data_IF_718311356875
#
_entry.id   IF_718311356875
#
_cell.length_a   1.000
_cell.length_b   1.000
_cell.length_c   1.000
_cell.angle_alpha   90.00
_cell.angle_beta   90.00
_cell.angle_gamma   90.00
#
_symmetry.space_group_name_H-M   'P 1'
#
loop_
_entity.id
_entity.type
_entity.pdbx_description
1 polymer ?
#
# COMPACT_ATOMS: atom_id res chain seq x y z
N UNK A 1 25.56 19.28 19.87
CA UNK A 1 24.48 18.84 18.61
C UNK A 1 24.09 20.64 18.62
N UNK A 2 23.84 21.48 18.32
CA UNK A 2 23.19 23.05 18.66
C UNK A 2 21.70 22.85 18.51
N UNK A 3 21.17 23.62 19.55
CA UNK A 3 19.53 23.87 19.56
C UNK A 3 19.13 24.32 17.41
N UNK A 4 20.24 24.86 17.18
CA UNK A 4 19.67 25.48 15.99
C UNK A 4 19.71 24.47 14.85
N UNK A 5 20.75 23.25 15.27
CA UNK A 5 21.12 22.26 14.21
C UNK A 5 19.90 21.25 14.34
N UNK A 6 19.10 21.26 15.44
CA UNK A 6 18.20 20.04 15.66
C UNK A 6 16.60 20.41 15.21
N UNK A 7 16.78 21.97 15.18
CA UNK A 7 15.30 22.84 14.79
C UNK A 7 15.44 22.92 12.75
N UNK A 8 16.36 22.59 12.65
CA UNK A 8 16.88 22.79 10.81
C UNK A 8 16.63 20.87 10.66
N UNK A 9 17.02 20.38 11.27
CA UNK A 9 16.84 19.01 10.91
C UNK A 9 15.14 18.24 10.79
N UNK A 10 14.61 19.01 11.99
CA UNK A 10 13.07 19.03 12.48
C UNK A 10 12.48 19.66 11.15
N UNK A 11 12.16 20.65 10.69
CA UNK A 11 11.88 21.03 9.51
C UNK A 11 12.57 20.37 8.33
N UNK A 12 13.50 20.14 7.83
CA UNK A 12 13.38 18.89 6.70
C UNK A 12 13.13 17.81 6.60
N UNK A 13 13.22 17.26 7.79
CA UNK A 13 12.29 15.85 7.69
C UNK A 13 10.95 16.26 7.83
N UNK A 14 10.10 17.13 8.58
CA UNK A 14 8.52 16.96 8.02
C UNK A 14 8.10 17.74 6.36
N UNK A 15 9.18 18.60 5.76
CA UNK A 15 9.07 18.98 4.38
C UNK A 15 9.23 17.78 3.65
N UNK A 16 9.62 16.47 4.01
CA UNK A 16 10.26 15.52 2.99
C UNK A 16 9.05 14.23 3.22
N UNK A 17 8.34 14.12 4.25
CA UNK A 17 7.68 13.56 4.85
C UNK A 17 5.68 14.08 4.11
N UNK A 18 5.95 15.39 4.34
CA UNK A 18 4.66 16.06 3.44
C UNK A 18 4.73 15.80 1.98
N UNK A 19 5.55 15.82 0.93
CA UNK A 19 6.54 15.56 -0.27
C UNK A 19 5.92 14.30 -0.72
N UNK A 20 6.24 13.11 0.17
CA UNK A 20 6.25 11.83 0.15
C UNK A 20 4.28 11.77 0.25
N UNK A 21 3.67 12.27 0.89
CA UNK A 21 1.85 11.98 1.13
C UNK A 21 1.59 12.92 0.35
N UNK A 22 1.69 13.95 -0.62
CA UNK A 22 1.43 14.34 -1.61
C UNK A 22 1.25 13.40 -3.03
N UNK A 23 3.06 12.72 -2.92
CA UNK A 23 3.21 12.17 -4.09
C UNK A 23 2.06 10.73 -4.28
N UNK A 24 1.73 10.50 -2.66
CA UNK A 24 0.51 8.54 -2.40
C UNK A 24 -0.67 9.55 -2.90
N UNK A 25 -1.13 10.50 -2.16
CA UNK A 25 -2.10 11.02 -2.78
C UNK A 25 -2.26 10.95 -4.13
N UNK A 26 -1.29 12.12 -5.28
CA UNK A 26 -1.78 12.12 -6.42
C UNK A 26 -1.99 10.68 -7.10
N UNK A 27 -1.26 9.91 -6.83
CA UNK A 27 -0.76 8.62 -7.63
C UNK A 27 -2.46 7.60 -6.78
N UNK A 28 -2.87 7.89 -6.27
CA UNK A 28 -4.27 7.36 -5.22
C UNK A 28 -5.42 8.08 -5.91
N UNK A 29 -5.54 9.26 -6.63
CA UNK A 29 -5.98 9.89 -7.49
C UNK A 29 -6.57 9.44 -8.66
N UNK A 30 -5.19 9.14 -9.18
CA UNK A 30 -5.10 8.50 -10.96
C UNK A 30 -5.70 7.18 -10.63
N UNK A 31 -5.18 6.87 -9.70
CA UNK A 31 -5.59 5.33 -9.79
C UNK A 31 -6.84 5.02 -9.97
N UNK A 32 -7.87 5.73 -8.96
CA UNK A 32 -9.25 6.09 -8.50
C UNK A 32 -10.23 6.62 -10.10
N UNK A 33 -9.64 7.48 -10.80
CA UNK A 33 -10.01 7.99 -11.82
C UNK A 33 -9.95 6.75 -13.01
N UNK A 34 -8.58 6.25 -13.16
CA UNK A 34 -8.44 5.02 -14.04
C UNK A 34 -9.86 3.83 -13.72
N UNK A 35 -10.00 3.34 -12.43
CA UNK A 35 -10.72 2.42 -11.92
C UNK A 35 -11.93 3.08 -12.14
N UNK A 36 -12.80 4.60 -11.85
CA UNK A 36 -13.87 4.39 -12.32
C UNK A 36 -13.50 4.45 -14.08
N UNK A 37 -12.65 5.14 -14.81
CA UNK A 37 -12.55 5.15 -16.21
C UNK A 37 -13.09 3.39 -17.13
N UNK A 38 -12.65 2.85 -16.17
CA UNK A 38 -12.84 1.22 -16.23
C UNK A 38 -14.19 0.24 -16.13
N UNK A 39 -14.57 1.25 -15.45
CA UNK A 39 -16.38 0.45 -14.73
C UNK A 39 -16.77 1.32 -15.83
N UNK A 40 -16.97 2.65 -16.21
CA UNK A 40 -17.90 3.31 -17.28
C UNK A 40 -17.88 2.71 -18.86
N UNK A 41 -16.28 2.35 -18.95
CA UNK A 41 -16.08 1.37 -20.10
C UNK A 41 -16.56 -0.41 -20.45
N UNK A 42 -16.79 -0.73 -19.27
CA UNK A 42 -17.51 -1.87 -19.34
C UNK A 42 -19.10 -1.82 -19.60
N UNK A 43 -19.43 -0.20 -18.54
CA UNK A 43 -21.13 -0.76 -18.40
C UNK A 43 -21.33 0.25 -20.05
N UNK A 44 -20.58 1.19 -20.37
CA UNK A 44 -21.19 1.79 -21.96
C UNK A 44 -20.69 1.16 -23.08
N UNK A 45 -19.48 0.65 -23.03
CA UNK A 45 -18.86 0.22 -24.05
C UNK A 45 -19.04 -1.41 -24.41
N UNK A 46 -19.27 -2.31 -23.22
CA UNK A 46 -18.73 -3.19 -23.12
C UNK A 46 -17.81 -4.09 -23.47
N UNK A 47 -16.51 -3.04 -23.04
CA UNK A 47 -14.59 -3.19 -23.59
C UNK A 47 -14.45 -3.94 -22.39
N UNK A 48 -14.13 -4.83 -22.08
CA UNK A 48 -13.22 -5.72 -21.00
C UNK A 48 -11.83 -4.88 -20.71
N UNK A 49 -11.26 -3.58 -20.26
CA UNK A 49 -10.34 -3.10 -20.17
C UNK A 49 -10.38 -3.72 -18.42
N UNK A 50 -10.84 -3.92 -17.84
CA UNK A 50 -11.29 -3.90 -16.17
C UNK A 50 -9.69 -4.59 -15.54
N UNK A 51 -9.81 -5.92 -16.51
CA UNK A 51 -8.85 -6.58 -16.09
C UNK A 51 -7.29 -6.09 -16.20
N UNK A 52 -6.70 -5.38 -17.10
CA UNK A 52 -5.89 -4.25 -17.20
C UNK A 52 -5.16 -3.45 -15.91
N UNK A 53 -6.60 -3.09 -15.38
CA UNK A 53 -6.70 -1.61 -14.86
C UNK A 53 -6.78 -2.17 -13.12
N UNK A 54 -6.74 -3.34 -13.14
CA UNK A 54 -6.62 -4.75 -11.78
C UNK A 54 -5.91 -4.99 -11.72
N UNK A 55 -4.69 -5.29 -12.53
CA UNK A 55 -3.39 -5.37 -12.17
C UNK A 55 -2.21 -4.25 -11.86
N UNK A 56 -3.05 -3.26 -12.82
CA UNK A 56 -2.20 -2.36 -13.20
C UNK A 56 -2.42 -1.28 -11.48
N UNK A 57 -3.41 -1.62 -10.79
CA UNK A 57 -4.16 -1.55 -9.37
C UNK A 57 -3.41 -1.55 -8.41
N UNK A 58 -3.15 -3.40 -8.62
CA UNK A 58 -2.70 -4.15 -7.71
C UNK A 58 -1.37 -3.87 -7.76
N UNK A 59 -0.64 -3.91 -8.41
CA UNK A 59 0.89 -3.47 -8.63
C UNK A 59 1.22 -1.91 -7.89
N UNK A 60 0.16 -0.99 -8.26
CA UNK A 60 0.78 0.18 -7.59
C UNK A 60 0.49 0.19 -5.86
N UNK A 61 -0.89 -0.48 -5.83
CA UNK A 61 -0.56 -0.35 -4.47
C UNK A 61 -0.03 -1.33 -3.83
N UNK A 62 0.71 -2.49 -4.23
CA UNK A 62 1.85 -3.13 -3.62
C UNK A 62 3.16 -2.56 -3.82
N UNK A 63 3.64 -1.89 -4.36
CA UNK A 63 4.43 -0.73 -4.57
C UNK A 63 4.39 0.15 -3.21
N UNK A 64 3.19 0.70 -3.38
CA UNK A 64 2.92 1.68 -2.74
C UNK A 64 2.87 1.57 -1.23
N UNK A 65 2.81 0.58 -0.67
CA UNK A 65 2.99 -0.14 0.63
C UNK A 65 4.28 -0.48 1.02
N UNK A 66 5.02 -1.34 -0.29
CA UNK A 66 6.19 -1.72 0.14
C UNK A 66 7.28 -0.32 0.67
N UNK A 67 7.07 0.92 -0.70
CA UNK A 67 7.80 1.82 -0.28
C UNK A 67 7.07 2.88 0.72
N UNK A 68 6.41 2.76 1.67
CA UNK A 68 5.70 3.33 2.80
C UNK A 68 6.43 2.29 3.71
N UNK A 69 6.57 1.03 4.06
CA UNK A 69 8.13 0.52 4.60
C UNK A 69 9.58 1.03 4.46
N UNK A 70 9.91 2.50 4.58
CA UNK A 70 11.19 2.98 5.00
C UNK A 70 12.13 1.88 4.98
N UNK A 71 13.42 1.06 4.46
CA UNK A 71 14.30 0.66 4.58
C UNK A 71 14.96 0.75 5.56
N UNK A 72 15.22 1.67 5.61
CA UNK A 72 16.09 2.11 6.93
C UNK A 72 15.67 1.68 8.58
N UNK A 73 14.07 1.18 8.31
CA UNK A 73 13.73 0.73 10.10
C UNK A 73 13.50 -0.50 9.85
N UNK A 74 14.06 -1.22 8.52
CA UNK A 74 13.90 -2.61 8.40
C UNK A 74 15.61 -3.47 8.97
N UNK A 75 16.40 -2.27 8.97
CA UNK A 75 17.62 -2.08 9.62
C UNK A 75 17.82 -2.26 10.80
N UNK A 76 16.65 -1.79 12.34
CA UNK A 76 16.56 -1.53 12.83
C UNK A 76 15.82 -2.81 13.55
N UNK A 77 15.03 -3.31 12.86
CA UNK A 77 14.98 -5.26 13.47
C UNK A 77 16.20 -6.10 13.38
N UNK A 78 17.10 -5.93 12.77
CA UNK A 78 18.18 -6.77 12.81
C UNK A 78 19.08 -6.54 14.13
N UNK A 79 19.27 -5.27 14.54
CA UNK A 79 19.90 -4.82 16.14
C UNK A 79 19.11 -5.10 16.98
N UNK A 80 17.46 -4.74 16.76
CA UNK A 80 16.60 -4.66 18.41
C UNK A 80 15.55 -5.42 18.23
N UNK A 81 15.63 -6.70 17.74
CA UNK A 81 14.83 -8.08 17.73
C UNK A 81 13.38 -7.35 17.19
N UNK A 82 12.46 -8.42 17.62
CA UNK A 82 11.18 -8.40 17.43
C UNK A 82 10.28 -7.37 18.08
N UNK A 83 10.21 -6.05 17.97
CA UNK A 83 9.61 -4.93 18.52
C UNK A 83 7.93 -5.56 18.01
N UNK A 84 6.64 -4.73 18.62
CA UNK A 84 5.40 -4.62 17.84
C UNK A 84 5.41 -3.70 16.53
N UNK A 85 6.28 -2.26 16.60
CA UNK A 85 6.23 -1.69 15.57
C UNK A 85 6.84 -2.67 14.21
N UNK A 86 8.08 -2.75 14.62
CA UNK A 86 8.52 -3.64 13.37
C UNK A 86 7.48 -4.81 12.83
N UNK A 87 6.84 -5.70 13.51
CA UNK A 87 6.48 -6.60 12.90
C UNK A 87 5.11 -5.71 12.05
N UNK A 88 4.59 -4.78 12.62
CA UNK A 88 3.62 -4.49 11.64
C UNK A 88 4.00 -3.94 10.58
N UNK A 89 5.35 -3.61 9.99
CA UNK A 89 6.23 -3.24 9.00
C UNK A 89 6.81 -4.66 8.38
N UNK A 90 6.88 -5.61 8.68
CA UNK A 90 7.39 -6.69 8.01
C UNK A 90 6.12 -7.18 7.35
N UNK A 91 4.75 -7.28 8.07
CA UNK A 91 3.09 -7.47 7.53
C UNK A 91 3.03 -6.47 6.41
N UNK A 92 3.32 -5.46 6.95
CA UNK A 92 2.62 -4.80 5.78
C UNK A 92 3.62 -4.81 4.37
N UNK A 93 5.11 -4.97 4.39
CA UNK A 93 6.03 -5.66 3.31
C UNK A 93 4.81 -7.34 2.76
N UNK A 94 4.76 -7.93 3.91
CA UNK A 94 4.20 -9.06 3.33
C UNK A 94 3.34 -8.94 2.38
N UNK A 95 2.33 -8.17 2.59
CA UNK A 95 0.58 -7.87 1.91
C UNK A 95 1.05 -6.53 1.03
N UNK A 96 2.07 -5.97 1.09
CA UNK A 96 2.75 -5.92 -0.59
C UNK A 96 3.15 -6.68 -1.76
N UNK A 97 3.87 -7.75 -0.67
CA UNK A 97 4.08 -8.67 -1.61
C UNK A 97 3.29 -9.63 -2.65
N UNK A 98 1.87 -9.74 -1.62
CA UNK A 98 0.94 -10.63 -1.94
C UNK A 98 -0.04 -9.49 -3.36
N UNK A 99 0.25 -8.14 -2.76
CA UNK A 99 -0.66 -7.43 -4.10
C UNK A 99 -0.12 -7.61 -5.28
N UNK A 100 1.38 -7.05 -4.87
CA UNK A 100 2.13 -7.24 -6.13
C UNK A 100 2.26 -8.86 -7.08
N UNK A 101 1.73 -9.68 -6.32
CA UNK A 101 1.74 -11.08 -6.90
C UNK A 101 0.17 -11.25 -7.26
N UNK A 102 -0.38 -10.85 -6.96
CA UNK A 102 -2.09 -10.85 -7.21
C UNK A 102 -1.96 -10.16 -8.71
N UNK A 103 -1.67 -8.65 -8.53
CA UNK A 103 -1.42 -7.76 -9.88
C UNK A 103 -1.12 -8.42 -10.76
N UNK A 104 0.10 -9.74 -10.83
CA UNK A 104 0.93 -10.15 -11.88
C UNK A 104 -0.29 -11.42 -11.94
N UNK A 105 -0.65 -11.95 -10.97
CA UNK A 105 -1.67 -13.02 -11.93
C UNK A 105 -3.12 -12.52 -12.11
N UNK A 106 -3.73 -11.46 -12.11
CA UNK A 106 -4.49 -10.14 -12.45
C UNK A 106 -3.95 -10.06 -14.04
N UNK A 107 -2.85 -9.94 -14.28
CA UNK A 107 -2.91 -10.00 -16.10
C UNK A 107 -3.46 -10.92 -16.76
N UNK A 108 -4.39 -10.76 -18.23
CA UNK A 108 -5.28 -11.28 -18.88
C UNK A 108 -4.24 -12.37 -19.44
N UNK A 109 -3.12 -12.45 -19.68
CA UNK A 109 -2.22 -13.46 -20.71
C UNK A 109 -1.59 -14.22 -19.50
N UNK A 110 -1.99 -14.21 -17.88
CA UNK A 110 -1.88 -15.09 -17.21
C UNK A 110 -2.98 -15.34 -16.85
N UNK A 111 -4.42 -15.01 -16.38
CA UNK A 111 -5.39 -15.20 -16.19
C UNK A 111 -5.84 -16.40 -15.90
N UNK A 112 -5.83 -17.10 -14.82
CA UNK A 112 -6.66 -18.03 -14.64
C UNK A 112 -7.64 -18.12 -14.31
N UNK A 113 -9.07 -18.16 -15.30
CA UNK A 113 -10.22 -17.48 -15.07
C UNK A 113 -11.17 -19.07 -14.25
N UNK A 114 -10.57 -18.95 -13.02
CA UNK A 114 -11.44 -19.96 -12.16
C UNK A 114 -12.02 -19.28 -11.23
N UNK A 115 -13.27 -19.49 -10.87
CA UNK A 115 -14.23 -19.59 -9.95
C UNK A 115 -13.04 -19.29 -8.24
N UNK A 116 -12.66 -20.29 -8.09
CA UNK A 116 -11.62 -20.25 -7.27
C UNK A 116 -10.52 -19.35 -6.96
N UNK A 117 -9.94 -19.01 -8.03
CA UNK A 117 -9.04 -17.91 -7.98
C UNK A 117 -9.64 -16.28 -7.47
N UNK A 118 -11.35 -16.20 -7.91
CA UNK A 118 -11.76 -14.93 -7.57
C UNK A 118 -11.90 -15.17 -6.29
N UNK A 119 -12.31 -15.82 -5.34
CA UNK A 119 -12.77 -16.16 -3.94
C UNK A 119 -11.46 -16.18 -3.89
N UNK A 120 -10.31 -16.66 -3.94
CA UNK A 120 -9.15 -16.55 -2.93
C UNK A 120 -8.65 -14.84 -3.21
N UNK A 121 -9.00 -14.20 -4.16
CA UNK A 121 -8.59 -12.45 -4.37
C UNK A 121 -9.27 -11.66 -3.79
N UNK A 122 -11.13 -12.27 -3.45
CA UNK A 122 -12.09 -11.88 -2.30
C UNK A 122 -11.35 -11.97 -0.75
N UNK A 123 -10.59 -13.06 -0.50
CA UNK A 123 -10.68 -13.60 0.87
C UNK A 123 -9.21 -12.59 1.49
N UNK A 124 -8.32 -12.27 0.36
CA UNK A 124 -7.20 -11.68 0.35
C UNK A 124 -7.90 -10.21 0.35
N UNK A 125 -8.47 -9.85 -0.02
CA UNK A 125 -8.89 -7.76 0.09
C UNK A 125 -9.48 -8.30 1.74
N UNK A 126 -10.36 -8.83 1.69
CA UNK A 126 -11.24 -8.71 3.58
C UNK A 126 -10.08 -9.17 4.47
N UNK A 127 -8.58 -9.54 4.33
CA UNK A 127 -7.25 -9.69 5.15
C UNK A 127 -7.21 -8.52 5.16
N UNK A 128 -6.63 -8.20 3.78
CA UNK A 128 -5.50 -6.79 3.84
C UNK A 128 -6.95 -5.49 4.21
N UNK A 129 -7.70 -5.40 4.65
CA UNK A 129 -9.16 -4.37 5.23
C UNK A 129 -8.62 -4.58 6.53
N UNK A 130 -8.90 -5.74 6.69
CA UNK A 130 -9.03 -6.06 8.37
C UNK A 130 -7.40 -5.79 9.17
N UNK A 131 -6.54 -6.03 8.17
CA UNK A 131 -5.40 -5.12 8.95
C UNK A 131 -4.89 -4.25 9.14
N UNK A 132 -5.58 -3.20 7.48
CA UNK A 132 -5.36 -1.52 7.62
C UNK A 132 -6.30 -1.20 8.38
N UNK A 133 -7.30 -1.68 8.90
CA UNK A 133 -8.30 -1.23 10.38
C UNK A 133 -7.31 -1.61 11.54
N UNK A 134 -6.62 -2.60 11.64
CA UNK A 134 -5.67 -2.90 12.83
C UNK A 134 -4.43 -1.77 13.09
N UNK A 135 -3.88 -1.90 11.93
CA UNK A 135 -2.71 -0.87 11.77
C UNK A 135 -2.67 0.53 12.25
N UNK A 136 -4.55 1.01 11.63
CA UNK A 136 -4.80 2.41 11.97
C UNK A 136 -5.24 2.47 13.29
N UNK A 137 -5.63 1.79 13.92
CA UNK A 137 -6.02 1.48 15.30
C UNK A 137 -4.60 1.67 16.36
N UNK A 138 -3.70 0.75 16.18
CA UNK A 138 -2.60 0.68 16.54
C UNK A 138 -1.57 2.27 16.87
N UNK A 139 -1.77 2.88 15.51
CA UNK A 139 -0.98 4.47 15.20
C UNK A 139 -1.75 5.06 16.15
N UNK A 140 -3.33 5.06 16.08
CA UNK A 140 -3.82 6.17 16.22
C UNK A 140 -3.79 6.36 18.11
N UNK A 141 -3.63 4.96 18.46
CA UNK A 141 -3.22 4.87 20.01
C UNK A 141 -1.95 5.10 21.09
N UNK A 142 -1.02 4.95 19.74
CA UNK A 142 0.20 6.08 20.23
C UNK A 142 0.41 7.07 19.82
N UNK A 143 -0.50 7.89 19.22
CA UNK A 143 -0.60 9.36 19.45
C UNK A 143 -1.45 10.18 20.97
N UNK A 144 -2.45 9.12 21.70
CA UNK A 144 -2.74 9.55 22.77
C UNK A 144 -2.05 9.70 23.75
N UNK A 145 -0.76 9.19 23.94
CA UNK A 145 0.22 8.85 25.20
C UNK A 145 1.25 10.27 24.44
N UNK A 146 0.49 11.25 23.90
CA UNK A 146 1.81 12.43 24.43
C UNK A 146 0.94 13.50 24.48
#
# INVERSE_FOLDING_TARGET
>A
MSKKEAKENYKKRKIQEFKVFQRFVIILSVVSILGFASVLSETLFNFIIKDYVEALWMFILGIGLIMEVRLQRLRSIYRGGLTRDNFTYIITIIIGLFAIFAGIFSIPAIRINSPSFIAIKGILAIIAISIIIIQTWFIRKKHKKF
#
